data_IF_025626656806
#
_entry.id   IF_025626656806
#
_cell.length_a   1.000
_cell.length_b   1.000
_cell.length_c   1.000
_cell.angle_alpha   90.00
_cell.angle_beta   90.00
_cell.angle_gamma   90.00
#
_symmetry.space_group_name_H-M   'P 1'
#
loop_
_entity.id
_entity.type
_entity.pdbx_description
1 polymer ?
#
# COMPACT_ATOMS: atom_id res chain seq x y z
N UNK A 1 24.80 17.84 -7.27
CA UNK A 1 23.71 17.80 -6.85
C UNK A 1 22.58 16.75 -7.56
N UNK A 2 22.06 16.91 -8.59
CA UNK A 2 21.13 16.10 -9.62
C UNK A 2 21.28 14.68 -9.49
N UNK A 3 22.83 14.46 -8.85
CA UNK A 3 22.61 12.68 -9.32
C UNK A 3 21.82 12.13 -7.46
N UNK A 4 21.86 12.77 -6.34
CA UNK A 4 21.19 12.26 -5.14
C UNK A 4 19.79 12.32 -5.82
N UNK A 5 18.78 13.20 -5.70
CA UNK A 5 17.54 12.98 -5.99
C UNK A 5 16.77 11.89 -6.91
N UNK A 6 17.63 11.52 -7.86
CA UNK A 6 17.31 10.60 -8.61
C UNK A 6 17.13 9.41 -8.12
N UNK A 7 18.67 9.09 -7.47
CA UNK A 7 18.49 7.63 -6.57
C UNK A 7 17.48 7.39 -5.53
N UNK A 8 17.30 8.87 -4.82
CA UNK A 8 15.98 8.80 -4.12
C UNK A 8 14.39 8.35 -4.64
N UNK A 9 14.52 9.22 -6.08
CA UNK A 9 12.59 8.79 -6.03
C UNK A 9 13.13 7.41 -6.72
N UNK A 10 14.22 6.71 -7.41
CA UNK A 10 14.19 5.33 -7.97
C UNK A 10 13.80 4.69 -6.52
N UNK A 11 14.51 4.44 -5.55
CA UNK A 11 14.44 3.95 -4.57
C UNK A 11 12.75 4.22 -3.96
N UNK A 12 12.22 5.23 -3.59
CA UNK A 12 11.10 5.34 -3.13
C UNK A 12 10.28 4.64 -4.36
N UNK A 13 10.03 4.76 -5.63
CA UNK A 13 9.17 3.93 -6.19
C UNK A 13 9.32 2.30 -6.10
N UNK A 14 10.76 2.08 -6.06
CA UNK A 14 10.90 0.81 -6.15
C UNK A 14 10.00 -0.13 -4.37
N UNK A 15 10.21 0.93 -3.15
CA UNK A 15 9.86 0.18 -2.48
C UNK A 15 8.42 0.52 -1.89
N UNK A 16 7.91 1.28 -2.69
CA UNK A 16 6.23 1.79 -3.02
C UNK A 16 5.97 0.54 -4.05
N UNK A 17 6.30 0.02 -4.81
CA UNK A 17 6.32 -1.26 -5.70
C UNK A 17 6.01 -2.35 -5.05
N UNK A 18 7.35 -2.71 -4.29
CA UNK A 18 7.31 -3.85 -3.31
C UNK A 18 6.14 -4.29 -2.64
N UNK A 19 5.37 -2.75 -1.68
CA UNK A 19 4.83 -2.66 -1.01
C UNK A 19 3.42 -2.89 -1.55
N UNK A 20 3.08 -2.21 -2.49
CA UNK A 20 2.23 -2.34 -3.32
C UNK A 20 1.69 -4.06 -3.72
N UNK A 21 2.49 -4.77 -4.81
CA UNK A 21 2.91 -6.07 -4.62
C UNK A 21 2.36 -7.05 -3.60
N UNK A 22 2.82 -6.94 -2.47
CA UNK A 22 2.23 -7.65 -1.41
C UNK A 22 1.01 -7.32 -0.76
N UNK A 23 0.35 -6.24 -0.89
CA UNK A 23 -0.73 -5.71 -0.96
C UNK A 23 -1.52 -6.46 -1.59
N UNK A 24 -1.05 -6.56 -2.78
CA UNK A 24 -1.75 -7.25 -4.08
C UNK A 24 -2.20 -8.83 -3.81
N UNK A 25 -0.43 -9.45 -3.64
CA UNK A 25 -0.81 -10.74 -3.26
C UNK A 25 -1.88 -11.22 -1.86
N UNK A 26 -1.67 -9.91 -0.60
CA UNK A 26 -2.79 -10.65 0.28
C UNK A 26 -4.60 -10.22 -0.12
N UNK A 27 -4.98 -9.18 -1.08
CA UNK A 27 -5.83 -9.25 -1.58
C UNK A 27 -6.11 -10.50 -2.68
N UNK A 28 -5.81 -10.85 -2.97
CA UNK A 28 -5.66 -12.74 -3.70
C UNK A 28 -5.98 -13.46 -2.48
N UNK A 29 -5.11 -13.57 -1.66
CA UNK A 29 -5.19 -15.16 -0.65
C UNK A 29 -6.74 -14.65 -0.17
N UNK A 30 -6.79 -13.62 0.35
CA UNK A 30 -8.03 -13.28 1.23
C UNK A 30 -9.70 -13.65 0.69
N UNK A 31 -9.59 -13.73 -0.94
CA UNK A 31 -10.36 -13.92 -1.43
C UNK A 31 -10.66 -15.28 -2.40
N UNK A 32 -9.16 -16.03 -2.16
CA UNK A 32 -9.29 -17.42 -2.36
C UNK A 32 -8.70 -18.63 -0.77
N UNK A 33 -8.91 -18.16 0.17
CA UNK A 33 -8.27 -18.83 1.04
C UNK A 33 -9.50 -18.09 2.21
N UNK A 34 -10.02 -18.96 2.95
CA UNK A 34 -10.85 -18.45 4.38
C UNK A 34 -10.60 -18.68 5.45
N UNK A 35 -9.44 -19.16 5.70
CA UNK A 35 -8.60 -19.28 6.70
C UNK A 35 -7.54 -17.61 6.77
N UNK A 36 -7.46 -17.28 5.96
CA UNK A 36 -6.45 -16.07 5.87
C UNK A 36 -7.79 -15.28 5.41
N UNK A 37 -9.19 -14.93 4.84
CA UNK A 37 -9.74 -14.04 5.28
C UNK A 37 -10.23 -14.46 6.91
N UNK A 38 -10.61 -15.26 7.48
CA UNK A 38 -11.29 -15.19 8.88
C UNK A 38 -9.50 -14.06 10.07
N UNK A 39 -8.41 -14.63 9.23
CA UNK A 39 -7.26 -14.14 9.69
C UNK A 39 -7.27 -12.22 9.43
N UNK A 40 -7.56 -12.09 8.43
CA UNK A 40 -7.92 -10.78 8.03
C UNK A 40 -8.82 -9.92 8.59
N UNK A 41 -9.93 -10.38 8.90
CA UNK A 41 -11.35 -9.91 9.29
C UNK A 41 -11.40 -9.60 10.39
N UNK A 42 -10.22 -10.46 11.33
CA UNK A 42 -10.09 -10.39 12.96
C UNK A 42 -9.25 -8.91 12.73
N UNK A 43 -7.52 -8.80 11.74
CA UNK A 43 -7.31 -7.78 12.30
C UNK A 43 -7.61 -6.65 11.39
N UNK A 44 -9.04 -6.34 10.82
CA UNK A 44 -9.30 -5.64 10.11
C UNK A 44 -10.07 -4.41 10.66
N UNK A 45 -11.17 -5.02 11.70
CA UNK A 45 -11.89 -4.58 12.91
C UNK A 45 -11.25 -3.47 13.84
N UNK A 46 -9.82 -3.91 14.09
CA UNK A 46 -9.09 -3.12 14.72
C UNK A 46 -8.31 -2.35 14.19
N UNK A 47 -7.71 -2.12 13.09
CA UNK A 47 -6.09 -1.86 12.15
C UNK A 47 -6.84 -0.89 11.14
N UNK A 48 -7.73 -1.48 10.53
CA UNK A 48 -8.39 -0.93 9.34
C UNK A 48 -8.90 0.70 9.54
N UNK A 49 -8.28 1.68 10.23
CA UNK A 49 -9.24 2.75 10.13
C UNK A 49 -9.40 3.22 8.99
N UNK A 50 -8.88 3.29 8.18
CA UNK A 50 -9.17 3.77 6.44
C UNK A 50 -10.75 3.19 6.09
N UNK A 51 -11.53 3.59 6.11
CA UNK A 51 -13.32 3.69 5.54
C UNK A 51 -12.77 2.70 4.32
N UNK A 52 -12.15 3.42 3.34
CA UNK A 52 -11.85 3.24 1.88
C UNK A 52 -11.07 2.14 1.34
N UNK A 53 -9.75 1.69 2.49
CA UNK A 53 -9.51 0.28 2.25
C UNK A 53 -10.07 -0.86 2.36
N UNK A 54 -11.22 -1.16 3.13
CA UNK A 54 -12.39 -1.84 3.06
C UNK A 54 -13.24 -1.74 1.69
N UNK A 55 -13.83 -0.92 1.84
CA UNK A 55 -14.68 -0.43 0.67
C UNK A 55 -13.99 0.09 -0.96
N UNK A 56 -13.15 -0.10 -0.88
CA UNK A 56 -12.67 0.53 -2.55
C UNK A 56 -11.39 -0.93 -2.45
N UNK A 57 -10.40 -0.81 -1.62
CA UNK A 57 -9.28 -1.41 -2.12
C UNK A 57 -9.69 -3.17 -2.03
N UNK A 58 -9.85 -3.24 -0.49
CA UNK A 58 -10.18 -5.34 -0.93
C UNK A 58 -11.48 -6.05 -1.05
N UNK A 59 -12.20 -4.91 -2.05
CA UNK A 59 -13.70 -5.23 -2.29
C UNK A 59 -12.93 -6.35 -3.68
N UNK A 60 -13.55 -7.25 -3.49
CA UNK A 60 -13.73 -8.55 -4.82
C UNK A 60 -13.99 -7.77 -5.49
N UNK A 61 -13.21 -7.79 -6.81
CA UNK A 61 -13.71 -7.79 -8.58
C UNK A 61 -12.32 -6.53 -9.04
N UNK A 62 -11.84 -5.95 -8.22
CA UNK A 62 -10.73 -5.00 -8.77
C UNK A 62 -9.35 -6.12 -9.42
N UNK A 63 -9.06 -5.48 -10.21
CA UNK A 63 -7.93 -5.79 -11.08
C UNK A 63 -6.78 -5.39 -10.92
N UNK A 64 -5.80 -5.54 -10.82
CA UNK A 64 -4.55 -5.37 -10.47
C UNK A 64 -4.25 -3.94 -10.78
N UNK A 65 -4.57 -3.65 -11.77
CA UNK A 65 -4.32 -1.81 -12.42
C UNK A 65 -5.45 -1.04 -11.50
N UNK A 66 -6.27 -1.47 -11.09
CA UNK A 66 -7.44 -0.66 -10.35
C UNK A 66 -7.08 -0.80 -8.61
N UNK A 67 -6.61 -1.71 -8.32
CA UNK A 67 -5.75 -2.17 -7.13
C UNK A 67 -4.90 -1.03 -6.63
N UNK A 68 -3.47 -1.37 -7.56
CA UNK A 68 -2.79 -0.82 -7.79
C UNK A 68 -3.10 1.27 -7.78
N UNK A 69 -4.20 1.56 -8.72
CA UNK A 69 -4.73 3.25 -8.52
C UNK A 69 -5.39 3.55 -7.47
N UNK A 70 -6.09 2.91 -6.69
CA UNK A 70 -6.70 3.21 -5.12
C UNK A 70 -5.69 3.34 -4.11
N UNK A 71 -4.77 2.23 -4.27
CA UNK A 71 -3.78 1.99 -3.00
C UNK A 71 -2.35 3.45 -3.09
N UNK A 72 -2.27 3.86 -4.37
CA UNK A 72 -1.39 5.05 -4.40
C UNK A 72 -2.36 6.15 -4.30
N UNK A 73 -3.61 6.18 -5.03
CA UNK A 73 -4.42 7.74 -4.31
C UNK A 73 -4.56 7.89 -3.15
N UNK A 74 -4.43 6.94 -2.58
CA UNK A 74 -4.69 6.86 -0.89
C UNK A 74 -3.41 7.12 0.09
N UNK A 75 -2.26 6.38 -0.49
CA UNK A 75 -0.70 6.25 -0.21
C UNK A 75 0.06 7.17 -0.41
N UNK A 76 -0.37 8.44 -1.42
CA UNK A 76 0.37 9.09 -1.83
C UNK A 76 0.45 10.76 -0.72
N UNK A 77 -0.44 10.93 -0.41
CA UNK A 77 -0.95 12.11 0.62
C UNK A 77 0.30 11.50 2.23
N UNK A 78 0.10 11.09 2.32
CA UNK A 78 0.42 9.90 3.93
C UNK A 78 2.20 10.32 3.19
N UNK A 79 3.03 9.79 2.43
CA UNK A 79 4.00 9.75 1.98
C UNK A 79 4.64 11.06 1.98
N UNK A 80 3.90 12.23 1.43
CA UNK A 80 3.74 13.40 0.99
C UNK A 80 3.67 14.29 1.81
N UNK A 81 2.66 13.55 2.86
CA UNK A 81 2.77 14.33 4.63
C UNK A 81 4.20 13.98 5.69
N UNK A 82 4.77 12.45 5.44
CA UNK A 82 5.99 12.39 6.37
C UNK A 82 6.58 13.22 5.90
N UNK A 83 7.47 13.14 4.25
CA UNK A 83 8.35 14.46 3.65
C UNK A 83 8.04 15.67 4.10
N UNK A 84 7.42 15.95 4.43
CA UNK A 84 7.29 17.47 4.72
C UNK A 84 7.39 17.50 6.09
N UNK A 85 7.27 16.75 7.02
CA UNK A 85 7.68 16.78 8.37
C UNK A 85 9.17 16.33 8.39
N UNK A 86 10.23 16.14 7.50
CA UNK A 86 11.65 15.92 7.40
C UNK A 86 11.57 14.23 7.37
N UNK A 87 10.66 13.37 7.56
CA UNK A 87 10.96 12.17 7.61
C UNK A 87 11.83 11.44 5.94
N UNK A 88 12.79 10.58 6.08
CA UNK A 88 13.29 10.31 4.94
C UNK A 88 13.20 8.84 4.77
N UNK A 89 13.68 8.27 4.15
CA UNK A 89 13.85 6.82 3.61
C UNK A 89 15.23 6.53 4.77
N UNK A 90 14.36 5.36 4.96
CA UNK A 90 15.80 4.65 6.04
C UNK A 90 16.89 4.09 5.05
N UNK A 91 17.80 4.27 4.71
CA UNK A 91 18.57 3.97 4.35
C UNK A 91 19.11 2.55 5.33
N UNK A 92 19.54 1.38 4.49
CA UNK A 92 20.22 0.09 4.93
C UNK A 92 21.37 0.22 5.13
#
# INVERSE_FOLDING_TARGET
MKNIEKTTLDFYENNAYKFALNQYLLYGFIHEKTEIYKLFEGCYKDNLHSIWAGQELYRKGNSKNEFYNILRKNMQPVYDSARRQGYEIWNR
#
